data_IF_862945482655
#
_entry.id   IF_862945482655
#
_cell.length_a   1.000
_cell.length_b   1.000
_cell.length_c   1.000
_cell.angle_alpha   90.00
_cell.angle_beta   90.00
_cell.angle_gamma   90.00
#
_symmetry.space_group_name_H-M   'P 1'
#
loop_
_entity.id
_entity.type
_entity.pdbx_description
1 polymer ?
#
# COMPACT_ATOMS: atom_id res chain seq x y z
N UNK A 1 0.77 -1.23 -10.77
CA UNK A 1 1.48 -1.14 -9.73
C UNK A 1 1.44 -2.72 -9.69
N UNK A 2 3.39 -2.84 -9.23
CA UNK A 2 4.11 -3.98 -9.44
C UNK A 2 3.39 -4.27 -7.51
N UNK A 3 2.50 -5.40 -7.59
CA UNK A 3 2.40 -6.15 -6.70
C UNK A 3 3.53 -6.64 -5.54
N UNK A 4 4.29 -7.06 -6.65
CA UNK A 4 5.66 -7.77 -5.94
C UNK A 4 6.47 -6.83 -5.28
N UNK A 5 6.38 -5.88 -4.95
CA UNK A 5 6.59 -4.36 -4.09
C UNK A 5 5.68 -4.61 -2.59
N UNK A 6 5.24 -5.15 -2.41
CA UNK A 6 4.33 -5.18 -1.31
C UNK A 6 4.88 -6.23 -0.07
N UNK A 7 5.07 -5.40 1.28
CA UNK A 7 5.87 -6.18 2.21
C UNK A 7 4.66 -7.51 2.31
N UNK A 8 5.33 -8.41 2.46
CA UNK A 8 4.90 -10.04 2.67
C UNK A 8 4.00 -10.31 1.82
N UNK A 9 3.91 -9.49 0.34
CA UNK A 9 3.15 -10.36 -0.71
C UNK A 9 4.46 -10.87 -1.86
N UNK A 10 4.81 -12.17 -1.81
CA UNK A 10 5.52 -12.84 -3.13
C UNK A 10 5.17 -13.09 -3.95
N UNK A 11 6.28 -12.84 -5.14
CA UNK A 11 5.82 -13.07 -6.87
C UNK A 11 4.53 -13.98 -6.50
N UNK A 12 5.22 -15.47 -5.99
CA UNK A 12 3.84 -16.63 -6.42
C UNK A 12 2.44 -16.27 -6.05
N UNK A 13 2.16 -15.70 -4.82
CA UNK A 13 0.90 -15.19 -4.59
C UNK A 13 0.38 -13.97 -5.86
N UNK A 14 1.40 -13.05 -5.98
CA UNK A 14 0.79 -12.13 -7.15
C UNK A 14 1.03 -12.63 -8.82
N UNK A 15 1.38 -13.96 -9.08
CA UNK A 15 1.36 -14.38 -10.24
C UNK A 15 -0.09 -15.39 -10.40
N UNK A 16 -0.39 -15.66 -9.12
CA UNK A 16 -1.80 -16.47 -9.13
C UNK A 16 -2.61 -15.21 -9.16
N UNK A 17 -2.75 -14.34 -8.40
CA UNK A 17 -4.03 -13.57 -8.59
C UNK A 17 -4.15 -13.00 -9.79
N UNK A 18 -3.06 -12.16 -11.06
CA UNK A 18 -3.49 -12.33 -11.80
C UNK A 18 -3.67 -13.13 -12.89
N UNK A 19 -3.28 -14.18 -12.95
CA UNK A 19 -3.65 -15.16 -13.83
C UNK A 19 -4.91 -15.85 -13.66
N UNK A 20 -5.29 -15.81 -12.37
CA UNK A 20 -6.90 -16.08 -11.82
C UNK A 20 -7.46 -14.42 -12.56
N UNK A 21 -7.04 -13.75 -12.16
CA UNK A 21 -8.09 -12.21 -13.30
C UNK A 21 -7.78 -12.59 -14.49
N UNK A 22 -6.44 -13.17 -15.24
CA UNK A 22 -6.44 -12.91 -16.46
C UNK A 22 -7.63 -14.02 -17.27
N UNK A 23 -7.75 -15.14 -16.50
CA UNK A 23 -8.55 -15.89 -16.79
C UNK A 23 -9.86 -16.08 -16.66
N UNK A 24 -10.77 -15.87 -15.53
CA UNK A 24 -11.96 -15.47 -14.90
C UNK A 24 -12.46 -14.17 -14.47
N UNK A 25 -11.74 -13.21 -15.07
CA UNK A 25 -12.30 -12.36 -15.08
C UNK A 25 -12.06 -11.14 -13.51
N UNK A 26 -11.99 -9.82 -14.16
CA UNK A 26 -12.35 -8.69 -12.89
C UNK A 26 -12.82 -9.73 -11.40
N UNK A 27 -12.30 -9.28 -10.22
CA UNK A 27 -12.98 -9.72 -8.63
C UNK A 27 -14.24 -8.30 -8.34
N UNK A 28 -15.37 -9.35 -8.40
CA UNK A 28 -16.34 -8.50 -7.92
C UNK A 28 -16.84 -7.81 -6.51
N UNK A 29 -15.44 -8.03 -6.02
CA UNK A 29 -15.51 -7.92 -4.50
C UNK A 29 -14.54 -8.30 -3.72
N UNK A 30 -14.45 -8.12 -2.69
CA UNK A 30 -13.32 -9.01 -1.74
C UNK A 30 -13.69 -10.51 -1.24
N UNK A 31 -14.99 -10.57 -1.23
CA UNK A 31 -15.55 -11.79 -0.97
C UNK A 31 -15.18 -13.05 -2.13
N UNK A 32 -15.37 -12.49 -3.19
CA UNK A 32 -15.20 -13.42 -4.31
C UNK A 32 -13.42 -13.57 -4.85
N UNK A 33 -12.63 -12.49 -4.62
CA UNK A 33 -11.31 -12.36 -4.28
C UNK A 33 -10.97 -13.63 -3.70
N UNK A 34 -11.12 -14.37 -2.37
CA UNK A 34 -11.31 -14.80 -1.11
C UNK A 34 -11.49 -15.94 -1.56
N UNK A 35 -12.62 -16.00 -2.61
CA UNK A 35 -13.21 -17.37 -2.69
C UNK A 35 -12.37 -18.23 -4.01
N UNK A 36 -11.99 -17.22 -4.91
CA UNK A 36 -10.98 -17.31 -6.33
C UNK A 36 -9.56 -17.76 -5.90
N UNK A 37 -9.17 -17.05 -4.46
CA UNK A 37 -7.91 -17.27 -4.63
C UNK A 37 -7.37 -18.16 -3.28
N UNK A 38 -8.22 -17.55 -2.18
CA UNK A 38 -7.58 -17.87 -0.72
C UNK A 38 -7.51 -19.64 -0.68
N UNK A 39 -5.71 -20.18 -1.08
CA UNK A 39 -5.32 -21.21 -1.09
C UNK A 39 -3.67 -20.55 -0.56
N UNK A 40 -2.82 -22.12 -0.57
CA UNK A 40 -1.97 -22.53 0.23
C UNK A 40 -0.90 -21.14 0.09
N UNK A 41 -0.75 -20.85 -1.36
CA UNK A 41 -0.28 -19.45 -1.99
C UNK A 41 -0.45 -18.21 -1.33
N UNK A 42 -1.94 -18.14 -1.08
CA UNK A 42 -2.53 -16.83 -0.74
C UNK A 42 -2.35 -16.86 0.46
N UNK A 43 -2.16 -16.46 1.62
CA UNK A 43 -2.00 -16.76 3.11
C UNK A 43 -2.93 -16.17 3.38
N UNK A 44 -3.10 -15.78 5.05
CA UNK A 44 -4.33 -14.99 5.70
C UNK A 44 -2.98 -13.35 5.55
N UNK A 45 -1.70 -13.35 6.12
CA UNK A 45 -0.91 -12.39 6.30
C UNK A 45 -0.93 -11.74 5.07
N UNK A 46 -0.56 -12.16 3.47
CA UNK A 46 -0.77 -11.40 2.40
C UNK A 46 -1.74 -10.83 2.11
N UNK A 47 -3.25 -11.52 2.39
CA UNK A 47 -4.82 -11.07 2.69
C UNK A 47 -4.14 -9.35 3.35
N UNK A 48 -4.14 -9.71 4.47
CA UNK A 48 -4.23 -8.12 5.55
C UNK A 48 -3.20 -7.48 4.92
N UNK A 49 -2.06 -7.87 4.09
CA UNK A 49 -0.91 -6.72 3.57
C UNK A 49 -1.43 -6.20 2.22
N UNK A 50 -2.37 -6.80 1.34
CA UNK A 50 -2.98 -6.39 0.48
C UNK A 50 -3.81 -5.61 1.03
N UNK A 51 -5.06 -5.51 2.01
CA UNK A 51 -5.69 -4.74 2.89
C UNK A 51 -5.38 -3.54 2.83
N UNK A 52 -4.07 -3.71 3.91
CA UNK A 52 -3.24 -2.54 4.08
C UNK A 52 -2.78 -1.50 2.98
N UNK A 53 -2.33 -2.44 1.79
CA UNK A 53 -1.32 -1.22 0.52
C UNK A 53 -2.92 -0.82 0.41
N UNK A 54 -4.15 -1.00 0.55
CA UNK A 54 -5.16 -0.42 -0.28
C UNK A 54 -5.44 -1.10 -1.69
N UNK A 55 -5.21 -2.12 -1.82
CA UNK A 55 -5.39 -2.72 -2.96
C UNK A 55 -7.42 -2.89 -3.50
N UNK A 56 -7.98 -3.08 -2.49
CA UNK A 56 -9.21 -3.47 -2.40
C UNK A 56 -10.06 -2.06 -2.17
N UNK A 57 -9.45 -0.69 -2.29
CA UNK A 57 -9.93 0.42 -1.77
C UNK A 57 -11.07 0.38 -3.27
N UNK A 58 -11.21 -0.16 -4.55
CA UNK A 58 -12.36 0.27 -5.46
C UNK A 58 -13.49 -0.47 -4.77
N UNK A 59 -13.69 -1.52 -3.73
CA UNK A 59 -14.92 -2.43 -3.32
C UNK A 59 -15.44 -1.04 -2.26
N UNK A 60 -16.70 -1.99 -2.02
CA UNK A 60 -17.81 -1.44 -1.38
C UNK A 60 -17.52 -0.81 0.30
N UNK A 61 -16.54 -1.76 1.03
CA UNK A 61 -15.76 -1.98 2.24
C UNK A 61 -15.14 -1.17 2.23
N UNK A 62 -15.02 -0.67 3.50
CA UNK A 62 -13.73 0.31 4.08
C UNK A 62 -12.79 -0.63 4.34
N UNK A 63 -11.35 -0.25 4.42
CA UNK A 63 -9.85 -0.88 5.05
C UNK A 63 -10.48 -1.48 6.37
N UNK A 64 -10.59 -0.31 6.96
CA UNK A 64 -11.19 -0.85 8.82
C UNK A 64 -12.17 -1.94 8.72
N UNK A 65 -13.24 -2.11 8.04
CA UNK A 65 -14.35 -3.28 7.26
C UNK A 65 -13.69 -4.56 7.52
N UNK A 66 -12.70 -4.42 6.67
CA UNK A 66 -12.01 -5.88 5.72
C UNK A 66 -11.08 -6.14 7.11
N UNK A 67 -10.51 -5.69 7.49
CA UNK A 67 -9.00 -5.59 8.47
C UNK A 67 -9.78 -6.29 9.74
N UNK A 68 -10.90 -5.82 9.90
CA UNK A 68 -12.02 -6.32 11.20
C UNK A 68 -12.35 -8.00 10.81
N UNK A 69 -12.80 -7.98 9.44
CA UNK A 69 -13.66 -9.31 8.96
C UNK A 69 -12.78 -10.22 8.14
N UNK A 70 -11.81 -9.58 7.27
CA UNK A 70 -11.25 -10.78 6.42
C UNK A 70 -10.61 -12.23 6.98
N UNK A 71 -10.66 -12.63 8.35
CA UNK A 71 -10.07 -14.07 8.68
C UNK A 71 -11.04 -14.44 9.20
N UNK A 72 -12.16 -13.90 9.59
CA UNK A 72 -13.81 -15.30 9.78
C UNK A 72 -13.83 -15.01 7.92
N UNK A 73 -14.00 -14.58 7.35
CA UNK A 73 -14.48 -14.74 6.18
C UNK A 73 -12.99 -15.91 5.23
N UNK A 74 -12.10 -16.13 5.39
CA UNK A 74 -10.95 -16.59 4.47
C UNK A 74 -11.41 -18.35 5.30
N UNK A 75 -11.41 -18.50 6.81
CA UNK A 75 -11.55 -19.26 7.71
C UNK A 75 -13.03 -20.40 6.95
N UNK A 76 -14.12 -19.56 6.88
CA UNK A 76 -15.53 -20.08 6.06
C UNK A 76 -15.50 -20.52 5.20
N UNK A 77 -14.25 -19.81 4.28
CA UNK A 77 -14.21 -19.98 2.98
C UNK A 77 -13.25 -21.38 2.81
N UNK A 78 -12.37 -22.09 3.41
CA UNK A 78 -11.36 -22.75 3.83
C UNK A 78 -12.21 -23.78 4.42
N UNK A 79 -12.80 -23.63 5.49
CA UNK A 79 -13.42 -24.52 5.82
C UNK A 79 -14.87 -25.08 4.88
N UNK A 80 -15.28 -24.44 4.31
CA UNK A 80 -16.01 -25.22 2.94
C UNK A 80 -15.64 -25.53 2.12
N UNK A 81 -14.41 -25.22 1.76
CA UNK A 81 -13.38 -26.16 0.77
C UNK A 81 -13.03 -27.28 1.19
N UNK A 82 -12.57 -27.64 2.30
CA UNK A 82 -12.22 -28.74 3.05
C UNK A 82 -13.15 -29.79 2.80
N UNK A 83 -14.42 -29.03 3.58
CA UNK A 83 -15.91 -30.18 3.49
C UNK A 83 -16.58 -30.66 2.51
N UNK A 84 -16.14 -30.07 1.32
CA UNK A 84 -16.66 -30.19 -0.19
C UNK A 84 -15.31 -31.50 -0.93
N UNK A 85 -13.99 -31.01 -0.49
CA UNK A 85 -13.02 -32.30 -0.63
C UNK A 85 -13.36 -34.15 0.04
N UNK A 86 -13.88 -33.91 1.23
CA UNK A 86 -14.46 -35.15 1.93
C UNK A 86 -15.61 -35.68 1.67
N UNK A 87 -16.29 -35.23 0.38
CA UNK A 87 -17.35 -36.26 -0.26
C UNK A 87 -18.61 -35.83 0.26
N UNK A 88 -18.58 -34.62 1.20
CA UNK A 88 -19.89 -34.22 1.65
C UNK A 88 -20.56 -33.25 0.66
N UNK A 89 -21.35 -33.64 -0.23
CA UNK A 89 -21.97 -33.11 -0.93
C UNK A 89 -23.61 -31.40 0.24
N UNK A 90 -22.67 -30.46 0.32
CA UNK A 90 -23.21 -29.74 0.81
C UNK A 90 -24.82 -29.52 0.44
N UNK A 91 -25.67 -29.29 1.18
CA UNK A 91 -27.54 -29.58 0.72
C UNK A 91 -27.42 -28.20 -0.11
N UNK A 92 -26.76 -27.39 0.59
CA UNK A 92 -26.55 -26.04 -0.83
C UNK A 92 -25.98 -25.89 -2.24
N UNK A 93 -25.61 -27.34 -2.50
CA UNK A 93 -25.33 -27.01 -3.79
C UNK A 93 -26.73 -27.69 -4.85
N UNK A 94 -27.70 -27.94 -3.98
CA UNK A 94 -29.19 -28.34 -4.88
C UNK A 94 -30.16 -27.42 -5.31
N UNK A 95 -29.55 -26.13 -4.79
CA UNK A 95 -30.29 -24.69 -5.24
C UNK A 95 -30.08 -24.37 -6.39
N UNK A 96 -31.23 -23.39 -6.87
CA UNK A 96 -31.04 -22.80 -8.09
C UNK A 96 -29.89 -21.96 -7.94
N UNK A 97 -29.84 -21.14 -9.36
CA UNK A 97 -28.09 -20.36 -8.89
C UNK A 97 -29.12 -18.69 -8.08
N UNK A 98 -30.23 -18.34 -8.40
CA UNK A 98 -30.87 -17.44 -7.48
C UNK A 98 -31.01 -17.46 -5.67
N UNK A 99 -31.16 -18.61 -5.79
CA UNK A 99 -30.91 -19.18 -4.14
C UNK A 99 -29.37 -19.49 -3.27
N UNK A 100 -28.32 -19.52 -4.52
CA UNK A 100 -26.95 -19.64 -3.90
C UNK A 100 -26.57 -18.22 -4.06
N UNK A 101 -27.02 -17.30 -4.76
CA UNK A 101 -26.58 -16.02 -4.51
C UNK A 101 -27.49 -15.11 -3.26
N UNK A 102 -28.31 -15.49 -3.21
CA UNK A 102 -29.34 -14.91 -1.92
C UNK A 102 -28.20 -15.92 -0.60
N UNK A 103 -28.02 -17.08 -0.88
CA UNK A 103 -26.77 -17.68 0.30
C UNK A 103 -25.84 -17.21 0.78
N UNK A 104 -24.91 -16.86 -0.49
CA UNK A 104 -23.59 -16.36 -0.30
C UNK A 104 -23.85 -15.03 0.43
N UNK A 105 -25.29 -13.94 0.16
CA UNK A 105 -24.89 -13.06 0.81
C UNK A 105 -25.07 -13.42 2.37
N UNK A 106 -25.50 -14.07 2.72
CA UNK A 106 -25.95 -14.73 4.53
C UNK A 106 -24.48 -15.42 4.53
N UNK A 107 -23.69 -15.61 3.76
CA UNK A 107 -22.51 -16.74 4.58
C UNK A 107 -21.22 -16.10 5.21
N UNK A 108 -21.39 -14.38 4.54
CA UNK A 108 -20.24 -13.70 4.98
C UNK A 108 -20.77 -12.32 5.68
N UNK A 109 -20.54 -12.11 6.84
CA UNK A 109 -21.00 -11.26 7.76
C UNK A 109 -19.88 -10.01 7.77
N UNK A 110 -19.84 -9.16 7.17
CA UNK A 110 -18.71 -7.69 7.57
C UNK A 110 -19.21 -6.55 8.23
N UNK A 111 -18.13 -7.23 9.46
CA UNK A 111 -18.47 -6.03 10.80
C UNK A 111 -18.09 -4.49 10.15
N UNK A 112 -19.22 -3.53 9.54
CA UNK A 112 -19.14 -2.49 9.19
C UNK A 112 -18.66 -1.62 10.69
N UNK A 113 -17.13 -0.61 9.65
CA UNK A 113 -16.53 0.51 10.45
C UNK A 113 -16.32 1.58 9.56
N UNK A 114 -16.33 2.58 10.08
CA UNK A 114 -15.96 3.98 9.55
C UNK A 114 -14.33 3.48 9.30
N UNK A 115 -13.91 4.00 7.73
CA UNK A 115 -13.13 4.19 7.49
C UNK A 115 -11.57 4.53 8.23
N UNK A 116 -10.48 4.44 8.59
CA UNK A 116 -9.28 4.93 8.99
C UNK A 116 -9.16 6.43 8.91
N UNK A 117 -8.78 6.72 9.55
CA UNK A 117 -8.06 7.96 10.07
C UNK A 117 -7.31 7.97 9.20
N UNK A 118 -7.16 9.17 7.43
CA UNK A 118 -6.23 9.18 6.65
C UNK A 118 -4.55 9.29 6.98
N UNK A 119 -4.46 9.48 8.63
CA UNK A 119 -2.84 9.29 9.05
C UNK A 119 -2.45 8.31 9.17
N UNK A 120 -3.54 7.58 9.64
CA UNK A 120 -3.41 5.54 9.44
C UNK A 120 -3.56 5.23 8.23
N UNK A 121 -4.32 5.44 7.44
CA UNK A 121 -4.06 5.24 5.75
C UNK A 121 -2.71 4.94 5.26
N UNK A 122 -2.06 6.36 5.52
CA UNK A 122 -0.95 7.06 4.85
C UNK A 122 0.24 6.18 5.86
N UNK A 123 -0.04 5.82 7.03
CA UNK A 123 0.92 4.90 7.55
C UNK A 123 1.19 3.68 7.08
N UNK A 124 -0.05 2.79 7.23
CA UNK A 124 -0.19 1.53 6.55
C UNK A 124 0.44 1.54 4.78
N UNK A 125 0.11 2.53 3.95
CA UNK A 125 0.70 2.50 2.76
C UNK A 125 2.16 2.72 3.33
N UNK A 126 2.87 3.56 4.01
CA UNK A 126 4.33 3.75 3.50
C UNK A 126 4.46 2.38 4.65
N UNK A 127 4.19 1.91 5.05
CA UNK A 127 4.58 0.43 5.93
C UNK A 127 4.68 -0.68 4.88
N UNK A 128 3.47 -1.31 4.20
CA UNK A 128 3.30 -2.05 3.65
C UNK A 128 4.14 -1.76 1.54
N UNK A 129 4.26 -0.76 1.19
CA UNK A 129 4.42 0.10 -0.01
C UNK A 129 5.97 0.81 -0.03
N UNK A 130 6.62 1.45 1.42
CA UNK A 130 7.61 2.26 1.26
C UNK A 130 7.10 3.86 0.83
N UNK A 131 6.04 3.99 0.43
CA UNK A 131 5.07 5.19 -0.84
C UNK A 131 4.31 5.86 0.37
N UNK A 132 3.56 7.00 -0.12
CA UNK A 132 2.44 7.69 0.38
C UNK A 132 1.32 7.47 -1.09
N UNK A 133 0.57 6.75 -1.15
CA UNK A 133 -0.37 6.47 -2.14
C UNK A 133 -1.70 7.89 -2.77
N UNK A 134 -2.19 7.59 -1.03
CA UNK A 134 -3.61 8.16 -1.07
C UNK A 134 -3.72 9.79 -1.02
N UNK A 135 -1.96 9.92 -0.59
CA UNK A 135 -1.86 11.41 -0.27
C UNK A 135 -0.48 11.57 0.60
N UNK A 136 -0.24 13.21 0.82
CA UNK A 136 0.97 13.30 1.32
C UNK A 136 1.09 13.62 3.02
N UNK A 137 1.54 13.42 4.31
CA UNK A 137 1.35 13.86 5.32
C UNK A 137 1.78 15.03 5.41
N UNK A 138 2.92 15.96 4.63
CA UNK A 138 2.18 17.20 4.51
C UNK A 138 1.29 18.15 4.00
N UNK A 139 0.32 17.49 2.97
CA UNK A 139 -0.53 18.19 2.29
C UNK A 139 -1.23 19.48 2.49
N UNK A 140 -1.53 19.13 4.49
CA UNK A 140 -2.56 19.92 5.05
C UNK A 140 -1.22 21.32 5.35
N UNK A 141 -0.48 21.22 5.38
CA UNK A 141 1.22 22.49 5.75
C UNK A 141 1.50 22.89 4.45
N UNK A 142 1.22 22.36 3.43
CA UNK A 142 1.72 22.70 1.85
C UNK A 142 2.24 24.37 1.52
N UNK A 143 1.13 24.80 2.09
CA UNK A 143 1.19 26.43 1.84
C UNK A 143 1.50 27.38 3.45
N UNK A 144 1.59 26.62 4.26
CA UNK A 144 2.27 26.77 4.73
C UNK A 144 4.52 26.67 4.69
N UNK A 145 4.75 25.49 4.50
CA UNK A 145 6.05 25.25 3.97
C UNK A 145 6.02 26.03 2.78
N UNK A 146 5.73 26.11 2.02
CA UNK A 146 5.99 27.05 0.44
C UNK A 146 6.34 28.64 0.79
N UNK A 147 5.52 29.15 2.07
CA UNK A 147 5.95 30.48 2.77
C UNK A 147 6.79 30.60 3.45
N UNK A 148 7.59 29.10 4.11
CA UNK A 148 8.47 29.41 5.14
C UNK A 148 9.72 28.96 4.61
N UNK A 149 9.75 28.32 3.33
CA UNK A 149 11.36 27.32 2.58
C UNK A 149 11.35 28.31 1.85
N UNK A 150 12.63 28.40 1.30
CA UNK A 150 13.38 29.18 0.24
C UNK A 150 13.94 28.18 -0.41
N UNK A 151 13.73 26.55 -0.40
CA UNK A 151 14.33 25.48 -1.04
C UNK A 151 13.42 24.33 -1.15
N UNK A 152 13.22 23.33 -2.32
CA UNK A 152 12.69 22.33 -1.73
C UNK A 152 13.58 21.28 -2.49
N UNK A 153 13.10 19.69 -2.56
CA UNK A 153 14.00 19.02 -2.78
C UNK A 153 14.26 18.56 -4.32
N UNK A 154 13.33 18.91 -5.20
CA UNK A 154 13.88 19.14 -6.16
C UNK A 154 15.09 19.78 -7.06
N UNK A 155 14.84 20.89 -6.17
CA UNK A 155 15.86 22.15 -6.02
C UNK A 155 17.43 21.63 -5.26
N UNK A 156 17.52 21.22 -4.16
CA UNK A 156 18.74 20.26 -3.59
C UNK A 156 19.40 19.10 -4.74
N UNK A 157 18.00 18.05 -5.14
CA UNK A 157 18.85 16.84 -6.03
C UNK A 157 19.32 17.35 -7.29
N UNK A 158 18.93 18.61 -7.66
CA UNK A 158 19.70 19.40 -9.15
C UNK A 158 20.61 19.59 -8.57
N UNK A 159 20.99 20.36 -7.64
CA UNK A 159 22.34 20.81 -7.20
C UNK A 159 23.43 19.80 -7.08
N UNK A 160 22.70 18.25 -6.31
CA UNK A 160 23.61 17.26 -6.39
C UNK A 160 24.25 16.36 -7.67
N UNK A 161 23.46 16.40 -8.66
CA UNK A 161 23.33 16.00 -9.82
C UNK A 161 24.18 16.37 -10.82
N UNK A 162 24.24 17.86 -10.50
CA UNK A 162 25.35 18.91 -11.35
C UNK A 162 26.88 19.00 -10.73
N UNK A 163 26.51 18.81 -9.32
CA UNK A 163 28.18 18.66 -8.50
C UNK A 163 28.67 17.47 -9.17
N UNK A 164 27.98 16.15 -9.35
CA UNK A 164 28.14 14.72 -9.70
C UNK A 164 28.82 14.81 -11.36
N UNK A 165 28.23 15.38 -11.79
CA UNK A 165 28.32 15.25 -13.59
C UNK A 165 29.35 16.73 -13.96
N UNK A 166 30.28 16.14 -13.40
CA UNK A 166 31.63 17.08 -13.99
C UNK A 166 31.90 16.06 -15.63
N UNK A 167 31.09 16.33 -16.42
CA UNK A 167 31.43 15.75 -17.81
C UNK A 167 30.37 16.57 -19.17
N UNK A 168 31.32 17.57 -19.94
CA UNK A 168 30.99 17.55 -21.17
C UNK A 168 29.81 18.58 -21.24
N UNK A 169 30.22 19.93 -21.27
CA UNK A 169 29.30 20.72 -22.06
C UNK A 169 29.17 20.13 -23.23
N UNK A 170 27.28 19.74 -23.52
CA UNK A 170 26.73 19.92 -24.82
C UNK A 170 25.26 20.03 -24.53
N UNK A 171 24.49 21.25 -24.78
CA UNK A 171 22.57 20.75 -25.31
C UNK A 171 22.23 20.10 -24.19
N UNK A 172 21.35 21.05 -23.42
CA UNK A 172 20.00 21.20 -23.61
C UNK A 172 19.39 22.31 -22.39
N UNK A 173 19.62 23.46 -23.15
CA UNK A 173 18.98 24.58 -22.13
C UNK A 173 17.70 24.40 -22.15
N UNK A 174 17.31 23.66 -21.10
CA UNK A 174 16.21 24.21 -20.27
C UNK A 174 16.41 24.98 -18.56
N UNK A 175 16.48 26.36 -18.51
CA UNK A 175 16.76 27.29 -17.49
C UNK A 175 16.33 26.88 -16.06
N UNK A 176 16.72 25.83 -15.63
CA UNK A 176 17.00 25.45 -13.99
C UNK A 176 18.20 26.49 -13.59
N UNK A 177 17.82 27.53 -13.66
CA UNK A 177 19.15 28.27 -12.83
C UNK A 177 18.96 27.95 -11.53
N UNK A 178 20.46 27.50 -10.76
CA UNK A 178 20.49 26.97 -9.72
C UNK A 178 20.64 28.72 -9.10
N UNK A 179 19.86 28.84 -8.05
CA UNK A 179 20.01 29.91 -7.11
C UNK A 179 20.65 30.28 -6.12
N UNK A 180 20.95 29.19 -5.40
CA UNK A 180 21.92 28.70 -4.42
C UNK A 180 23.87 29.13 -4.82
N UNK A 181 24.02 29.65 -3.97
CA UNK A 181 25.95 29.32 -4.09
C UNK A 181 26.38 28.28 -2.70
N UNK A 182 27.42 27.99 -2.71
CA UNK A 182 28.06 27.29 -1.94
C UNK A 182 27.85 28.00 -0.03
N UNK A 183 27.79 27.70 1.25
CA UNK A 183 27.63 28.79 2.02
C UNK A 183 26.50 29.45 2.50
N UNK A 184 25.75 29.52 1.21
CA UNK A 184 24.25 30.16 1.65
C UNK A 184 23.41 29.22 2.44
N UNK A 185 22.53 30.28 3.44
CA UNK A 185 21.77 29.33 4.34
C UNK A 185 20.50 29.18 3.46
N UNK A 186 19.75 28.22 4.17
CA UNK A 186 18.74 27.53 3.47
C UNK A 186 17.43 27.13 4.53
N UNK A 187 16.37 27.90 4.36
CA UNK A 187 15.14 27.19 4.83
C UNK A 187 14.47 25.99 4.17
N UNK A 188 14.81 25.00 4.39
CA UNK A 188 13.76 23.67 4.18
C UNK A 188 13.07 22.68 5.39
N UNK A 189 11.63 21.92 4.63
CA UNK A 189 10.89 21.56 5.56
C UNK A 189 10.82 20.11 5.20
N UNK A 190 10.65 19.10 6.13
CA UNK A 190 10.40 18.22 5.75
C UNK A 190 10.06 17.11 6.56
N UNK A 191 9.43 15.77 6.21
CA UNK A 191 9.30 15.12 7.41
C UNK A 191 10.26 13.99 8.23
N UNK A 192 10.94 14.14 9.60
CA UNK A 192 11.57 13.05 9.98
C UNK A 192 11.45 11.33 9.62
N UNK A 193 11.93 11.11 8.50
CA UNK A 193 12.03 9.59 8.48
C UNK A 193 12.77 8.75 9.42
N UNK A 194 14.12 9.09 9.73
CA UNK A 194 14.94 8.07 10.49
C UNK A 194 15.65 9.10 11.69
N UNK A 195 16.31 9.08 12.60
CA UNK A 195 17.19 9.46 13.17
C UNK A 195 18.65 8.70 13.81
N UNK A 196 19.80 8.82 13.37
CA UNK A 196 20.58 8.07 13.87
C UNK A 196 21.65 8.79 14.75
N UNK A 197 21.76 8.58 15.78
CA UNK A 197 22.66 9.38 16.68
C UNK A 197 24.55 8.94 16.87
N UNK A 198 24.90 9.42 16.65
CA UNK A 198 26.55 9.29 16.81
C UNK A 198 27.35 9.65 17.81
N UNK A 199 27.60 9.26 18.32
CA UNK A 199 29.03 9.62 19.39
C UNK A 199 30.49 9.59 18.97
N UNK A 200 30.97 11.09 19.14
CA UNK A 200 32.21 10.81 19.01
C UNK A 200 33.18 10.93 19.95
N UNK A 201 34.69 10.47 19.78
CA UNK A 201 35.24 9.91 20.57
C UNK A 201 35.13 11.28 21.95
N UNK A 202 35.09 12.43 21.93
CA UNK A 202 35.16 13.53 23.22
C UNK A 202 33.16 13.82 23.63
N UNK A 203 32.73 12.53 23.21
CA UNK A 203 31.40 12.57 24.22
C UNK A 203 30.64 13.94 23.48
N UNK A 204 30.46 13.91 22.65
CA UNK A 204 29.51 15.65 21.83
C UNK A 204 29.01 14.64 21.10
N UNK A 205 27.22 14.98 21.15
CA UNK A 205 26.29 14.36 21.37
C UNK A 205 25.96 15.13 19.03
N UNK A 206 26.13 14.84 18.21
CA UNK A 206 25.61 15.07 17.21
C UNK A 206 24.36 15.05 17.14
N UNK A 207 23.15 15.46 16.55
CA UNK A 207 21.87 14.89 15.51
C UNK A 207 22.41 15.66 14.56
N UNK A 208 22.23 14.92 13.65
CA UNK A 208 22.00 14.83 12.45
C UNK A 208 20.23 14.35 11.56
#
# INVERSE_FOLDING_TARGET
MDFGSIKNVGTVPVDNIVKERNTNGLYKGFTDFCERIADESVNKKCIESLIKAGAFDEFEQTRSTLLASFEKIVDTIQSGKKKGLEGQVSMFDLGTKQEQEKLNEIKYTFEEHEELPNKEILSLEKEMLGIYISGHPLEKLRSQIEQQTNINTMQIRNIDEQMTTNIEENQIQQETKIKFKDGQSVKYAGIITSIKKKYTKTIRLWHL
#
